data_IF_804485729495
#
_entry.id   IF_804485729495
#
_cell.length_a   1.000
_cell.length_b   1.000
_cell.length_c   1.000
_cell.angle_alpha   90.00
_cell.angle_beta   90.00
_cell.angle_gamma   90.00
#
_symmetry.space_group_name_H-M   'P 1'
#
loop_
_entity.id
_entity.type
_entity.pdbx_description
1 polymer ?
#
# COMPACT_ATOMS: atom_id res chain seq x y z
N UNK A 1 -11.80 16.28 4.97
CA UNK A 1 -11.13 15.84 3.63
C UNK A 1 -9.82 15.09 3.75
N UNK A 2 -8.74 16.02 4.01
CA UNK A 2 -7.48 15.08 4.25
C UNK A 2 -7.41 14.07 5.27
N UNK A 3 -8.39 13.76 6.43
CA UNK A 3 -8.25 12.64 7.23
C UNK A 3 -9.07 11.36 6.71
N UNK A 4 -10.20 11.64 5.83
CA UNK A 4 -10.83 10.69 5.03
C UNK A 4 -9.98 10.11 3.95
N UNK A 5 -8.97 10.67 3.02
CA UNK A 5 -8.06 10.56 1.98
C UNK A 5 -6.80 9.75 2.52
N UNK A 6 -7.02 10.15 3.78
CA UNK A 6 -5.47 9.61 4.51
C UNK A 6 -5.97 8.07 5.02
N UNK A 7 -7.26 8.23 6.03
CA UNK A 7 -8.01 6.64 6.03
C UNK A 7 -7.94 5.64 5.02
N UNK A 8 -8.35 6.56 3.41
CA UNK A 8 -9.05 5.38 2.43
C UNK A 8 -7.95 4.97 2.14
N UNK A 9 -6.83 5.66 1.50
CA UNK A 9 -5.56 5.27 1.06
C UNK A 9 -4.41 3.74 1.78
N UNK A 10 -5.12 4.16 2.95
CA UNK A 10 -4.19 3.70 4.33
C UNK A 10 -5.11 1.92 4.01
N UNK A 11 -6.23 1.53 3.87
CA UNK A 11 -7.16 0.66 3.90
C UNK A 11 -6.00 0.10 3.06
N UNK A 12 -6.15 0.05 2.13
CA UNK A 12 -5.81 -0.63 0.51
C UNK A 12 -4.80 -1.93 0.81
N UNK A 13 -3.35 -0.85 1.40
CA UNK A 13 -1.82 -1.71 1.87
C UNK A 13 -2.56 -2.88 2.48
N UNK A 14 -3.60 -3.09 3.50
CA UNK A 14 -3.82 -3.76 4.57
C UNK A 14 -4.53 -4.99 3.86
N UNK A 15 -5.77 -4.61 2.71
CA UNK A 15 -6.37 -5.05 2.16
C UNK A 15 -5.63 -6.22 0.74
N UNK A 16 -4.77 -5.73 0.06
CA UNK A 16 -3.80 -6.29 -0.91
C UNK A 16 -2.90 -7.00 -0.06
N UNK A 17 -2.47 -7.06 1.50
CA UNK A 17 -1.35 -7.95 1.99
C UNK A 17 -2.48 -9.52 2.43
N UNK A 18 -3.32 -9.38 3.03
CA UNK A 18 -4.35 -10.27 3.04
C UNK A 18 -4.72 -11.14 1.72
N UNK A 19 -4.96 -10.39 0.81
CA UNK A 19 -5.36 -11.31 -0.04
C UNK A 19 -4.00 -11.73 -1.03
N UNK A 20 -3.00 -10.99 -1.04
CA UNK A 20 -1.65 -12.05 -1.00
C UNK A 20 -1.74 -13.17 -0.77
N UNK A 21 -1.96 -13.05 1.03
CA UNK A 21 -1.45 -14.45 1.64
C UNK A 21 -2.02 -15.70 1.44
N UNK A 22 -3.82 -15.13 1.57
CA UNK A 22 -4.68 -15.74 1.07
C UNK A 22 -5.26 -16.71 -0.32
N UNK A 23 -4.38 -16.26 -1.34
CA UNK A 23 -4.99 -16.34 -2.91
C UNK A 23 -4.84 -17.40 -3.17
N UNK A 24 -4.80 -18.68 -2.32
CA UNK A 24 -4.16 -19.83 -2.84
C UNK A 24 -5.84 -20.59 -2.44
N UNK A 25 -6.50 -19.74 -1.18
CA UNK A 25 -7.76 -20.28 -0.47
C UNK A 25 -8.72 -19.67 -1.66
N UNK A 26 -8.58 -18.32 -1.93
CA UNK A 26 -9.41 -17.43 -2.42
C UNK A 26 -9.76 -18.50 -3.91
N UNK A 27 -8.46 -18.88 -4.69
CA UNK A 27 -8.22 -20.02 -5.80
C UNK A 27 -8.94 -21.29 -5.71
N UNK A 28 -8.45 -21.64 -4.83
CA UNK A 28 -9.76 -23.12 -4.23
C UNK A 28 -11.05 -23.26 -4.01
N UNK A 29 -11.77 -21.97 -3.61
CA UNK A 29 -12.83 -21.46 -3.71
C UNK A 29 -13.34 -21.21 -4.72
N UNK A 30 -12.93 -21.22 -5.82
CA UNK A 30 -13.35 -20.36 -7.22
C UNK A 30 -14.02 -18.81 -6.49
N UNK A 31 -13.09 -18.01 -6.32
CA UNK A 31 -13.30 -16.53 -6.02
C UNK A 31 -12.15 -15.75 -6.26
N UNK A 32 -12.56 -14.46 -7.09
CA UNK A 32 -11.83 -14.00 -7.87
C UNK A 32 -11.10 -12.82 -7.31
N UNK A 33 -10.22 -13.01 -6.84
CA UNK A 33 -9.53 -11.34 -5.33
C UNK A 33 -9.57 -10.37 -6.94
N UNK A 34 -9.65 -9.39 -6.73
CA UNK A 34 -8.95 -8.19 -7.30
C UNK A 34 -7.81 -7.55 -6.64
N UNK A 35 -6.82 -6.94 -6.54
CA UNK A 35 -5.68 -7.34 -8.22
C UNK A 35 -5.81 -9.09 -8.84
N UNK A 36 -5.97 -8.98 -9.29
CA UNK A 36 -6.01 -10.31 -10.44
C UNK A 36 -4.06 -11.00 -9.78
N UNK A 37 -4.51 -12.58 -9.43
CA UNK A 37 -3.26 -12.96 -8.89
C UNK A 37 -2.82 -13.72 -10.34
N UNK A 38 -3.31 -13.56 -12.07
CA UNK A 38 -2.80 -14.16 -12.97
C UNK A 38 -1.56 -14.43 -13.34
N UNK A 39 -1.09 -13.27 -13.01
CA UNK A 39 0.26 -13.41 -14.10
C UNK A 39 1.25 -13.53 -12.60
N UNK A 40 1.30 -14.19 -11.59
CA UNK A 40 2.15 -14.12 -10.28
C UNK A 40 2.29 -13.17 -9.34
N UNK A 41 1.11 -12.46 -9.25
CA UNK A 41 1.10 -11.38 -8.54
C UNK A 41 1.43 -9.95 -8.87
N UNK A 42 1.70 -9.97 -10.51
CA UNK A 42 3.07 -8.74 -11.01
C UNK A 42 1.77 -7.66 -11.11
N UNK A 43 0.69 -8.08 -11.24
CA UNK A 43 -0.44 -6.71 -11.02
C UNK A 43 -0.77 -6.43 -9.49
N UNK A 44 -0.88 -7.24 -8.44
CA UNK A 44 -0.63 -6.69 -6.89
C UNK A 44 0.31 -6.16 -6.92
N UNK A 45 1.77 -6.58 -6.42
CA UNK A 45 2.68 -5.41 -6.96
C UNK A 45 2.94 -4.22 -7.44
N UNK A 46 2.50 -4.23 -8.86
CA UNK A 46 2.64 -2.83 -9.18
C UNK A 46 1.28 -1.88 -8.48
N UNK A 47 0.12 -2.42 -8.11
CA UNK A 47 -0.81 -2.00 -7.29
C UNK A 47 -0.24 -1.64 -6.01
N UNK A 48 0.18 -2.37 -5.32
CA UNK A 48 0.80 -1.95 -3.72
C UNK A 48 1.60 -1.00 -3.87
N UNK A 49 2.72 -0.69 -5.17
CA UNK A 49 3.65 0.20 -5.63
C UNK A 49 3.04 1.64 -6.03
N UNK A 50 1.91 1.42 -6.47
CA UNK A 50 1.11 2.98 -6.45
C UNK A 50 0.52 3.88 -5.16
N UNK A 51 -0.07 2.30 -4.89
CA UNK A 51 -0.76 3.04 -3.41
C UNK A 51 0.83 3.19 -2.56
N UNK A 52 1.47 2.54 -2.30
CA UNK A 52 2.46 3.17 -1.88
C UNK A 52 3.11 4.19 -2.25
N UNK A 53 3.55 5.32 -3.35
CA UNK A 53 3.92 5.98 -3.76
C UNK A 53 2.76 7.46 -3.43
N UNK A 54 1.51 7.00 -3.66
CA UNK A 54 0.25 7.80 -3.46
C UNK A 54 0.51 8.11 -1.77
N UNK A 55 0.90 7.09 -0.81
CA UNK A 55 0.63 6.90 0.68
C UNK A 55 1.49 8.63 1.26
N UNK A 56 2.61 8.43 0.65
CA UNK A 56 3.78 9.48 0.57
C UNK A 56 3.06 11.25 0.90
N UNK A 57 2.23 11.81 -0.66
CA UNK A 57 2.32 13.35 -0.30
C UNK A 57 0.99 13.01 0.44
N UNK A 58 -0.08 12.10 0.66
CA UNK A 58 -1.24 11.57 1.01
C UNK A 58 -1.09 11.91 3.08
N UNK A 59 0.14 11.04 3.20
CA UNK A 59 0.34 11.55 5.14
C UNK A 59 0.98 13.02 5.24
N UNK A 60 1.14 13.31 4.09
CA UNK A 60 1.93 15.17 4.74
C UNK A 60 0.85 16.18 4.49
N UNK A 61 -0.48 16.07 3.74
CA UNK A 61 -1.68 16.60 3.50
C UNK A 61 -1.77 17.27 4.96
N UNK A 62 -2.32 16.43 6.01
CA UNK A 62 -2.90 17.32 7.20
C UNK A 62 -1.78 17.86 7.67
N UNK A 63 -0.49 17.93 8.23
CA UNK A 63 0.77 19.07 8.07
C UNK A 63 0.73 20.37 7.27
N UNK A 64 0.68 20.13 6.09
CA UNK A 64 0.39 21.51 5.29
C UNK A 64 -0.92 22.02 5.32
N UNK A 65 -2.03 21.30 5.58
CA UNK A 65 -3.23 22.53 6.05
C UNK A 65 -3.23 22.76 7.57
N UNK A 66 -2.14 22.64 8.31
CA UNK A 66 -2.00 23.14 9.68
C UNK A 66 -2.77 22.28 10.63
N UNK A 67 -3.42 21.39 10.24
CA UNK A 67 -4.12 20.60 11.28
C UNK A 67 -3.30 19.67 11.76
N UNK A 68 -1.42 19.72 11.66
CA UNK A 68 -1.03 18.82 12.65
C UNK A 68 0.50 19.89 12.74
N UNK A 69 1.17 18.99 13.58
CA UNK A 69 2.65 19.81 14.31
C UNK A 69 3.86 19.15 13.58
N UNK A 70 4.87 19.63 13.35
CA UNK A 70 6.26 19.04 12.46
C UNK A 70 7.16 18.04 13.05
N UNK A 71 6.37 17.37 14.22
CA UNK A 71 6.39 16.21 14.65
C UNK A 71 5.80 15.24 13.71
N UNK A 72 4.61 15.44 13.13
CA UNK A 72 3.53 14.48 12.41
C UNK A 72 4.19 14.36 10.85
N UNK A 73 4.97 15.55 10.49
CA UNK A 73 6.07 15.68 9.47
C UNK A 73 6.85 14.79 9.14
N UNK A 74 7.79 14.79 10.16
CA UNK A 74 8.91 14.14 10.24
C UNK A 74 8.85 12.56 10.11
N UNK A 75 7.79 12.25 11.17
CA UNK A 75 7.14 11.08 11.43
C UNK A 75 6.50 10.09 10.16
N UNK A 76 5.50 10.92 9.62
CA UNK A 76 4.93 10.58 8.41
C UNK A 76 6.01 10.75 7.26
N UNK A 77 6.88 11.52 7.27
CA UNK A 77 8.01 10.79 6.35
C UNK A 77 9.19 10.32 6.25
N UNK A 78 9.34 9.55 7.65
CA UNK A 78 9.44 8.27 7.77
C UNK A 78 9.02 7.18 7.91
N UNK A 79 8.00 6.96 8.08
CA UNK A 79 6.73 6.18 7.87
C UNK A 79 6.76 5.48 7.06
N UNK A 80 6.18 6.64 5.59
CA UNK A 80 5.92 6.26 4.70
C UNK A 80 6.99 6.02 3.62
N UNK A 81 8.08 6.65 3.85
CA UNK A 81 9.36 5.91 3.05
C UNK A 81 9.98 4.64 3.58
N UNK A 82 9.32 4.37 5.02
CA UNK A 82 9.95 2.80 5.10
C UNK A 82 9.00 1.80 4.48
N UNK A 83 7.38 2.37 4.44
CA UNK A 83 6.54 1.45 3.74
C UNK A 83 6.95 1.33 2.43
N UNK A 84 7.08 2.76 1.86
CA UNK A 84 7.36 2.78 0.37
C UNK A 84 8.81 1.45 0.00
N UNK A 85 9.69 1.25 0.53
CA UNK A 85 11.03 0.59 0.34
C UNK A 85 10.68 -0.92 0.77
N UNK A 86 9.77 -1.04 1.86
CA UNK A 86 9.46 -2.47 2.13
C UNK A 86 8.32 -2.96 0.89
N UNK A 87 7.33 -2.15 0.23
CA UNK A 87 6.92 -2.56 -0.90
C UNK A 87 7.85 -2.66 -2.42
N UNK A 88 8.83 -1.63 -2.14
CA UNK A 88 9.91 -1.52 -3.48
C UNK A 88 10.32 -3.22 -3.42
N UNK A 89 11.03 -4.05 -1.97
CA UNK A 89 11.53 -4.82 -2.08
C UNK A 89 10.93 -6.28 -2.24
N UNK A 90 9.52 -5.90 -1.82
CA UNK A 90 8.42 -6.81 -2.17
C UNK A 90 8.27 -7.09 -3.71
N UNK A 91 8.75 -6.00 -4.35
CA UNK A 91 8.00 -5.89 -5.82
C UNK A 91 9.91 -6.34 -6.29
N UNK A 92 10.60 -5.89 -5.98
CA UNK A 92 12.20 -6.72 -6.74
C UNK A 92 12.25 -8.46 -6.19
N UNK A 93 11.66 -8.57 -5.10
CA UNK A 93 12.21 -9.92 -4.53
C UNK A 93 10.79 -11.00 -5.62
N UNK A 94 9.76 -10.54 -6.04
CA UNK A 94 8.93 -11.32 -6.04
C UNK A 94 9.14 -11.70 -7.94
N UNK A 95 9.95 -10.47 -8.31
CA UNK A 95 10.22 -10.53 -10.14
C UNK A 95 11.77 -11.89 -10.06
N UNK A 96 12.00 -11.85 -8.98
CA UNK A 96 13.25 -12.83 -8.85
C UNK A 96 13.13 -14.44 -8.50
N UNK A 97 11.23 -14.91 -7.84
CA UNK A 97 11.06 -16.30 -7.64
C UNK A 97 10.36 -16.71 -8.64
#
# INVERSE_FOLDING_TARGET
MALFALLFVWQFPHFLAIGWIYRDEYQAAGLKMLPSFVDGGHRTALVALVYAVVFVPISLLPTHIGMTGPLSLSAGLVLSSAYLAATLGFVLKRTAA
#
